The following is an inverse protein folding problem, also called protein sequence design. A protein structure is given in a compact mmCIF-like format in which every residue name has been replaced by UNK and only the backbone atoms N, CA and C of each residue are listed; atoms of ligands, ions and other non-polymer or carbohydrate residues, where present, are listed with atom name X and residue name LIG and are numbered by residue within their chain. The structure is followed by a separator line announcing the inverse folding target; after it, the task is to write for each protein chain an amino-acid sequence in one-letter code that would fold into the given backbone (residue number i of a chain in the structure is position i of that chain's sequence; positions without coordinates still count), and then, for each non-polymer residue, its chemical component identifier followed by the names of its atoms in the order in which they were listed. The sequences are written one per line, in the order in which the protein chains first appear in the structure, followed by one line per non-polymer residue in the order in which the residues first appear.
data_IF_038418576420
#
_entry.id   IF_038418576420
#
_cell.length_a   1.000
_cell.length_b   1.000
_cell.length_c   1.000
_cell.angle_alpha   90.00
_cell.angle_beta   90.00
_cell.angle_gamma   90.00
#
_symmetry.space_group_name_H-M   'P 1'
#
loop_
_entity.id
_entity.type
_entity.pdbx_description
1 polymer ?
#
# COMPACT_ATOMS: atom_id res chain seq x y z
N UNK A 1 -28.88 7.16 57.28
CA UNK A 1 -28.97 8.02 55.84
C UNK A 1 -27.56 7.28 55.22
N UNK A 2 -27.72 6.33 54.28
CA UNK A 2 -26.89 5.77 54.09
C UNK A 2 -26.54 6.47 52.47
N UNK A 3 -25.32 7.16 52.59
CA UNK A 3 -24.84 7.83 51.05
C UNK A 3 -24.20 6.91 50.13
N UNK A 4 -24.73 6.73 48.84
CA UNK A 4 -24.23 5.78 47.66
C UNK A 4 -23.44 6.30 47.27
N UNK A 5 -22.12 6.42 47.02
CA UNK A 5 -21.29 6.78 46.09
C UNK A 5 -21.28 6.18 44.96
N UNK A 6 -21.83 6.64 43.79
CA UNK A 6 -21.52 6.21 42.53
C UNK A 6 -20.44 6.65 41.59
N UNK A 7 -19.64 5.26 41.73
CA UNK A 7 -18.41 5.71 40.52
C UNK A 7 -18.78 5.01 38.72
N UNK A 8 -18.90 6.14 38.09
CA UNK A 8 -18.69 6.19 36.70
C UNK A 8 -17.75 5.39 36.03
N UNK A 9 -17.73 4.56 35.23
CA UNK A 9 -16.28 3.84 34.69
C UNK A 9 -16.61 4.23 33.51
N UNK A 10 -16.04 5.31 32.72
CA UNK A 10 -15.97 5.49 31.24
C UNK A 10 -15.04 4.71 30.57
N UNK A 11 -15.67 3.29 30.35
CA UNK A 11 -14.58 2.19 29.78
C UNK A 11 -14.43 3.37 28.13
N UNK A 12 -13.55 3.90 27.64
CA UNK A 12 -13.48 4.56 26.23
C UNK A 12 -13.06 3.10 25.45
N UNK A 13 -14.10 2.55 25.10
CA UNK A 13 -13.16 1.50 23.78
C UNK A 13 -12.96 2.30 22.57
N UNK A 14 -11.49 3.02 22.80
CA UNK A 14 -10.35 2.89 21.73
C UNK A 14 -10.21 1.62 20.99
N UNK A 15 -11.26 1.05 20.31
CA UNK A 15 -10.69 0.12 19.19
C UNK A 15 -9.74 0.61 18.33
N UNK A 16 -8.20 0.21 19.33
CA UNK A 16 -7.23 0.25 18.57
C UNK A 16 -6.96 -1.52 18.03
N UNK A 17 -7.17 -1.41 16.28
CA UNK A 17 -6.55 -2.97 15.76
C UNK A 17 -5.49 -3.39 16.40
N UNK A 18 -5.59 -3.98 17.52
CA UNK A 18 -4.36 -4.46 18.02
C UNK A 18 -4.12 -5.40 17.12
N UNK A 19 -2.86 -6.02 17.10
CA UNK A 19 -2.22 -7.05 16.23
C UNK A 19 -3.09 -8.34 16.88
N UNK A 20 -3.53 -9.46 15.49
CA UNK A 20 -4.18 -10.24 15.62
C UNK A 20 -3.24 -11.24 16.81
N UNK A 21 -4.07 -11.12 17.90
CA UNK A 21 -2.72 -11.74 18.94
C UNK A 21 -3.11 -13.40 19.25
N UNK A 22 -3.74 -14.13 18.53
CA UNK A 22 -4.08 -15.79 18.61
C UNK A 22 -4.81 -15.73 17.10
N UNK A 23 -3.79 -16.13 16.08
CA UNK A 23 -3.83 -17.11 15.40
C UNK A 23 -2.51 -17.63 15.50
N UNK A 24 -2.11 -19.26 15.27
CA UNK A 24 -1.27 -19.94 14.88
C UNK A 24 -0.62 -19.36 13.41
N UNK A 25 0.75 -18.73 13.55
CA UNK A 25 0.62 -18.04 12.53
C UNK A 25 1.25 -19.14 11.43
N UNK A 26 0.42 -18.93 10.21
CA UNK A 26 1.06 -19.81 8.73
C UNK A 26 2.18 -19.44 8.26
N UNK A 27 2.68 -20.22 7.64
CA UNK A 27 3.69 -20.05 6.42
C UNK A 27 3.88 -18.87 5.35
N UNK A 28 2.49 -18.48 5.58
CA UNK A 28 2.27 -17.26 4.60
C UNK A 28 2.24 -15.77 5.32
N UNK A 29 1.72 -16.28 7.00
CA UNK A 29 2.24 -14.94 7.62
C UNK A 29 3.36 -14.94 7.76
N UNK A 30 4.25 -15.62 8.50
CA UNK A 30 5.93 -15.63 8.85
C UNK A 30 6.24 -15.01 7.45
N UNK A 31 6.21 -15.16 6.50
CA UNK A 31 6.43 -14.72 5.11
C UNK A 31 6.20 -13.33 4.68
N UNK A 32 4.76 -12.77 4.92
CA UNK A 32 4.52 -11.49 4.86
C UNK A 32 5.08 -10.62 5.81
N UNK A 33 5.10 -10.52 7.15
CA UNK A 33 5.74 -10.13 8.16
C UNK A 33 7.34 -9.96 8.62
N UNK A 34 7.52 -11.03 7.55
CA UNK A 34 9.79 -11.19 7.44
C UNK A 34 9.89 -9.64 6.71
N UNK A 35 11.12 -9.22 7.67
CA UNK A 35 11.74 -7.65 6.88
C UNK A 35 12.45 -8.22 5.73
N UNK A 36 11.78 -7.47 4.65
CA UNK A 36 12.86 -7.41 3.53
C UNK A 36 14.00 -6.60 3.68
N UNK A 37 14.83 -6.48 3.56
CA UNK A 37 16.18 -5.53 3.78
C UNK A 37 16.01 -4.96 2.21
N UNK A 38 15.72 -4.96 0.91
CA UNK A 38 15.07 -4.17 -0.08
C UNK A 38 14.36 -3.29 -0.01
N UNK A 39 13.30 -3.51 1.15
CA UNK A 39 12.56 -2.62 1.08
C UNK A 39 12.43 -1.31 1.48
N UNK A 40 11.87 -0.24 0.16
CA UNK A 40 12.13 0.80 0.66
C UNK A 40 11.25 1.93 -0.09
N UNK A 41 11.08 3.12 0.28
CA UNK A 41 10.08 4.28 -0.75
C UNK A 41 10.56 5.34 -0.32
N UNK A 42 10.41 6.20 -1.93
CA UNK A 42 10.69 7.72 -1.81
C UNK A 42 9.54 8.19 -2.78
N UNK A 43 9.15 9.20 -1.98
CA UNK A 43 7.84 10.13 -2.62
C UNK A 43 8.51 10.92 -3.40
N UNK A 44 8.50 10.74 -4.68
CA UNK A 44 9.35 11.44 -6.41
C UNK A 44 8.46 12.85 -6.22
N UNK A 45 7.10 13.14 -5.97
CA UNK A 45 5.99 13.81 -6.64
C UNK A 45 5.10 14.64 -5.83
N UNK A 46 4.68 15.79 -5.43
CA UNK A 46 3.79 15.89 -4.91
C UNK A 46 2.78 16.87 -5.53
N UNK A 47 1.71 16.09 -5.89
CA UNK A 47 0.99 17.28 -7.39
C UNK A 47 -0.64 17.87 -6.21
N UNK A 48 -0.96 18.65 -5.99
CA UNK A 48 -2.17 19.67 -5.67
C UNK A 48 -2.85 19.32 -6.27
N UNK A 49 -4.53 19.55 -5.64
CA UNK A 49 -5.12 18.98 -6.64
C UNK A 49 -6.50 20.20 -6.17
N UNK A 50 -8.06 20.35 -7.14
CA UNK A 50 -9.13 20.95 -6.15
C UNK A 50 -9.77 20.37 -5.54
N UNK A 51 -9.51 19.78 -4.02
CA UNK A 51 -9.97 19.43 -2.82
C UNK A 51 -9.18 17.79 -2.37
N UNK A 52 -8.17 17.57 -3.03
CA UNK A 52 -7.26 16.65 -2.56
C UNK A 52 -5.37 17.08 -3.39
N UNK A 53 -4.73 16.08 -2.96
CA UNK A 53 -3.63 15.94 -2.94
C UNK A 53 -3.09 14.13 -3.40
N UNK A 54 -2.11 15.00 -4.40
CA UNK A 54 -1.72 13.16 -5.08
C UNK A 54 -0.38 13.32 -4.44
N UNK A 55 0.15 11.95 -4.11
CA UNK A 55 1.14 11.29 -3.73
C UNK A 55 1.99 10.71 -4.88
N UNK A 56 3.20 10.74 -6.18
CA UNK A 56 3.51 9.69 -6.77
C UNK A 56 4.86 9.11 -5.80
N UNK A 57 4.92 7.98 -5.59
CA UNK A 57 5.34 7.04 -4.67
C UNK A 57 6.55 5.98 -5.36
N UNK A 58 7.64 6.07 -5.77
CA UNK A 58 8.84 5.29 -5.90
C UNK A 58 8.92 4.04 -5.08
N UNK A 59 8.46 3.36 -4.88
CA UNK A 59 8.39 1.89 -4.31
C UNK A 59 9.22 0.54 -4.41
N UNK A 60 10.11 0.20 -3.67
CA UNK A 60 10.30 -1.09 -3.42
C UNK A 60 9.76 -1.80 -2.46
N UNK A 61 8.99 -3.05 -3.28
CA UNK A 61 8.19 -3.87 -2.23
C UNK A 61 8.82 -5.18 -1.62
N UNK A 62 9.81 -5.80 -1.86
CA UNK A 62 10.64 -6.83 -1.75
C UNK A 62 11.56 -7.12 -2.61
N UNK A 63 12.31 -7.99 -2.18
CA UNK A 63 13.37 -8.86 -3.49
C UNK A 63 12.52 -10.15 -4.15
N UNK A 64 12.16 -10.45 -4.92
CA UNK A 64 11.68 -11.76 -5.25
C UNK A 64 12.78 -12.74 -5.98
N UNK A 65 12.61 -14.18 -6.01
CA UNK A 65 14.04 -15.11 -6.19
C UNK A 65 15.02 -15.06 -6.17
N UNK A 66 16.02 -15.34 -6.32
CA UNK A 66 17.19 -15.22 -6.94
C UNK A 66 17.97 -15.27 -8.38
N UNK A 67 19.04 -14.70 -8.26
CA UNK A 67 19.68 -14.08 -10.04
C UNK A 67 19.88 -15.11 -10.69
N UNK A 68 19.90 -16.74 -10.04
CA UNK A 68 19.67 -18.04 -10.43
C UNK A 68 18.44 -18.10 -11.31
N UNK A 69 17.14 -17.44 -10.52
CA UNK A 69 16.27 -18.24 -10.94
C UNK A 69 15.79 -16.86 -12.31
N UNK A 70 15.78 -15.83 -11.79
CA UNK A 70 15.14 -14.40 -13.05
C UNK A 70 16.29 -13.74 -13.03
N UNK A 71 16.27 -12.72 -13.81
CA UNK A 71 16.91 -11.44 -14.77
C UNK A 71 17.06 -10.17 -13.74
N UNK A 72 15.82 -9.78 -13.05
CA UNK A 72 15.52 -8.73 -11.95
C UNK A 72 14.79 -9.12 -11.04
N UNK A 73 15.64 -9.35 -9.65
CA UNK A 73 15.18 -9.74 -8.26
C UNK A 73 14.16 -8.48 -7.49
N UNK A 74 14.68 -6.98 -7.74
CA UNK A 74 14.08 -6.26 -6.88
C UNK A 74 12.35 -5.78 -7.26
N UNK A 75 11.53 -6.23 -6.40
CA UNK A 75 9.92 -5.63 -7.27
C UNK A 75 9.94 -4.50 -6.77
N UNK A 76 10.16 -3.71 -8.19
CA UNK A 76 9.47 -2.06 -7.91
C UNK A 76 7.93 -1.53 -8.53
N UNK A 77 7.53 -0.65 -7.89
CA UNK A 77 6.43 -0.22 -8.03
C UNK A 77 6.07 1.37 -8.03
N UNK A 78 5.30 2.00 -9.28
CA UNK A 78 4.72 3.31 -8.62
C UNK A 78 3.31 2.86 -7.83
N UNK A 79 3.23 3.76 -6.96
CA UNK A 79 2.61 4.03 -5.95
C UNK A 79 1.94 4.95 -6.52
N UNK A 80 0.49 5.68 -6.42
CA UNK A 80 -0.09 6.74 -6.56
C UNK A 80 -1.15 6.64 -5.47
N UNK A 81 -0.71 7.75 -4.70
CA UNK A 81 -1.70 8.00 -3.26
C UNK A 81 -2.26 8.97 -3.41
N UNK A 82 -3.99 9.42 -3.17
CA UNK A 82 -4.75 10.36 -3.35
C UNK A 82 -5.19 10.00 -2.19
N UNK A 83 -5.10 11.89 -1.80
CA UNK A 83 -5.77 12.09 -0.44
C UNK A 83 -6.33 13.54 -0.28
N UNK A 84 -7.61 12.84 -0.23
CA UNK A 84 -8.42 14.00 -0.13
C UNK A 84 -8.30 15.15 1.34
N UNK A 85 -8.78 16.41 0.71
CA UNK A 85 -8.03 17.26 2.02
C UNK A 85 -9.04 16.83 3.41
N UNK A 86 -10.54 16.61 3.45
CA UNK A 86 -10.85 16.02 4.68
C UNK A 86 -10.72 14.34 4.33
N UNK A 87 -10.43 13.85 4.95
CA UNK A 87 -10.60 12.21 5.17
C UNK A 87 -11.25 11.70 6.33
N UNK A 88 -12.66 11.26 5.83
CA UNK A 88 -13.91 10.72 6.56
C UNK A 88 -13.55 9.41 7.08
N UNK A 89 -12.66 8.40 6.68
CA UNK A 89 -12.60 7.06 7.23
C UNK A 89 -11.03 6.83 7.58
N UNK A 90 -10.70 5.72 8.36
CA UNK A 90 -9.68 4.84 8.96
C UNK A 90 -9.17 4.07 7.81
N UNK A 91 -9.89 3.75 6.91
CA UNK A 91 -9.90 2.46 6.15
C UNK A 91 -9.82 3.38 4.46
N UNK A 92 -8.75 3.22 3.64
CA UNK A 92 -8.87 3.23 2.08
C UNK A 92 -8.58 2.49 1.64
N UNK A 93 -8.82 2.57 0.78
CA UNK A 93 -9.07 1.45 -0.86
C UNK A 93 -7.63 1.35 -2.02
N UNK A 94 -7.28 0.09 -2.23
CA UNK A 94 -6.26 0.14 -2.79
C UNK A 94 -6.82 -0.67 -4.32
N UNK A 95 -6.16 -0.04 -5.31
CA UNK A 95 -6.40 -0.39 -6.93
C UNK A 95 -5.58 -0.93 -6.98
N UNK A 96 -4.96 -2.38 -7.69
CA UNK A 96 -4.03 -3.03 -8.38
C UNK A 96 -3.80 -3.30 -9.97
N UNK A 97 -2.94 -2.76 -10.37
CA UNK A 97 -2.68 -3.54 -11.46
C UNK A 97 -1.64 -3.12 -12.59
N UNK A 98 -1.59 -2.55 -13.76
CA UNK A 98 -0.71 -1.96 -14.34
C UNK A 98 1.03 -2.82 -14.32
N UNK A 99 1.16 -4.30 -15.11
CA UNK A 99 2.12 -4.53 -14.77
C UNK A 99 3.38 -4.44 -15.72
N UNK A 100 3.23 -3.49 -16.63
CA UNK A 100 4.63 -2.86 -17.37
C UNK A 100 5.53 -2.12 -15.59
N UNK A 101 6.85 -3.05 -15.89
CA UNK A 101 7.69 -2.25 -15.36
C UNK A 101 8.73 -1.34 -15.73
N UNK A 102 8.51 -1.13 -16.99
CA UNK A 102 9.05 -0.63 -18.82
C UNK A 102 8.55 0.79 -18.64
N UNK A 103 7.35 1.28 -17.92
CA UNK A 103 7.01 2.85 -17.95
C UNK A 103 7.74 3.73 -17.34
N UNK A 104 7.41 5.15 -17.98
CA UNK A 104 8.08 6.16 -17.28
C UNK A 104 7.20 6.64 -15.98
N UNK A 105 7.76 7.46 -15.28
CA UNK A 105 6.98 8.07 -14.14
C UNK A 105 5.84 8.83 -14.32
N UNK A 106 4.85 8.39 -13.41
CA UNK A 106 3.96 9.18 -13.65
C UNK A 106 3.91 10.55 -13.88
N UNK A 107 3.19 11.24 -14.52
CA UNK A 107 2.99 12.34 -15.02
C UNK A 107 2.01 13.14 -13.65
N UNK A 108 1.01 12.24 -13.10
CA UNK A 108 -0.09 13.30 -12.49
C UNK A 108 -0.93 12.15 -11.91
N UNK A 109 -1.65 12.97 -11.52
CA UNK A 109 -2.90 12.04 -10.86
C UNK A 109 -3.53 10.46 -10.88
N UNK A 110 -3.86 9.98 -11.04
CA UNK A 110 -4.84 8.61 -10.94
C UNK A 110 -6.17 9.11 -11.03
N UNK A 111 -6.67 9.78 -12.21
CA UNK A 111 -8.41 10.46 -12.46
C UNK A 111 -9.50 9.29 -11.55
N UNK A 112 -9.22 7.85 -12.11
CA UNK A 112 -10.30 7.49 -11.24
C UNK A 112 -9.90 6.58 -9.65
N UNK A 113 -8.56 7.02 -9.03
CA UNK A 113 -8.18 6.94 -7.72
C UNK A 113 -8.87 8.55 -7.37
N UNK A 114 -8.79 9.83 -7.76
CA UNK A 114 -9.60 11.15 -7.38
C UNK A 114 -10.93 10.86 -7.79
N UNK A 115 -11.15 10.20 -8.17
CA UNK A 115 -12.57 10.60 -8.62
C UNK A 115 -13.54 9.68 -7.11
N UNK A 116 -12.45 8.39 -7.03
CA UNK A 116 -13.32 7.86 -5.76
C UNK A 116 -12.73 8.60 -4.17
N UNK A 117 -11.31 9.02 -4.38
CA UNK A 117 -11.43 9.80 -3.09
C UNK A 117 -11.98 10.94 -2.46
N UNK A 118 -12.59 11.73 -4.01
CA UNK A 118 -12.78 12.77 -3.69
C UNK A 118 -15.06 12.44 -3.07
N UNK A 119 -15.28 11.45 -3.83
CA UNK A 119 -16.50 10.69 -3.14
C UNK A 119 -16.62 10.20 -1.96
N UNK A 120 -15.94 9.79 -1.73
CA UNK A 120 -15.71 8.78 -0.48
C UNK A 120 -15.10 9.27 0.64
N UNK A 121 -14.60 10.72 0.69
CA UNK A 121 -13.80 10.96 1.41
C UNK A 121 -12.82 9.92 2.16
N UNK A 122 -12.26 9.02 1.50
CA UNK A 122 -11.24 8.38 1.95
C UNK A 122 -9.71 7.97 1.13
N UNK A 123 -8.52 8.07 1.67
CA UNK A 123 -7.34 7.42 0.87
C UNK A 123 -7.77 6.95 -0.23
N UNK A 124 -6.83 7.15 -1.61
CA UNK A 124 -7.22 5.74 -2.85
C UNK A 124 -5.91 5.48 -3.09
N UNK A 125 -5.36 4.63 -3.08
CA UNK A 125 -3.80 4.55 -3.47
C UNK A 125 -4.00 3.16 -4.91
N UNK A 126 -3.53 3.66 -5.92
CA UNK A 126 -2.97 2.85 -6.79
C UNK A 126 -1.63 2.78 -7.17
N UNK A 127 -1.85 0.92 -7.28
CA UNK A 127 -0.56 0.25 -7.40
C UNK A 127 -0.25 -0.06 -8.37
N UNK A 128 1.10 0.50 -9.03
CA UNK A 128 1.29 0.04 -10.69
C UNK A 128 2.34 -1.57 -10.55
N UNK A 129 2.43 -1.64 -11.63
CA UNK A 129 3.73 -2.47 -11.86
C UNK A 129 3.33 -4.00 -11.66
N UNK A 130 2.00 -4.55 -11.10
CA UNK A 130 1.63 -5.62 -11.04
C UNK A 130 0.58 -6.74 -11.89
N UNK A 131 1.66 -7.49 -12.22
CA UNK A 131 2.75 -8.42 -12.06
C UNK A 131 3.54 -7.47 -12.76
N UNK A 132 5.27 -7.61 -11.66
CA UNK A 132 6.34 -6.50 -12.21
C UNK A 132 7.32 -7.22 -13.24
N UNK A 133 6.01 -7.47 -14.79
CA UNK A 133 6.87 -7.72 -16.09
C UNK A 133 7.16 -6.40 -16.85
N UNK A 134 8.37 -6.63 -17.78
CA UNK A 134 8.68 -8.16 -18.30
C UNK A 134 9.79 -8.48 -17.24
N UNK A 135 9.68 -9.90 -17.00
CA UNK A 135 10.63 -10.42 -16.53
C UNK A 135 11.06 -11.80 -17.15
N UNK A 136 12.51 -12.31 -17.11
CA UNK A 136 12.92 -13.32 -17.80
C UNK A 136 13.71 -14.35 -16.96
N UNK A 137 13.09 -15.96 -16.95
CA UNK A 137 13.49 -16.53 -15.80
C UNK A 137 14.90 -17.15 -16.70
N UNK A 138 15.81 -17.44 -16.23
CA UNK A 138 17.11 -18.12 -16.05
C UNK A 138 16.86 -19.82 -17.26
N UNK A 139 17.24 -19.48 -18.46
CA UNK A 139 17.26 -20.61 -18.99
C UNK A 139 16.19 -20.31 -20.42
N UNK A 140 15.54 -19.11 -20.27
CA UNK A 140 14.47 -19.09 -21.06
C UNK A 140 14.33 -17.34 -22.04
N UNK A 141 14.63 -17.76 -23.39
CA UNK A 141 15.13 -16.53 -24.19
C UNK A 141 14.04 -15.63 -24.35
N UNK A 142 12.94 -15.47 -24.03
CA UNK A 142 11.94 -14.53 -23.77
C UNK A 142 11.74 -14.30 -22.73
N UNK A 143 11.34 -13.21 -22.40
CA UNK A 143 10.60 -12.55 -21.17
C UNK A 143 8.96 -12.95 -21.02
N UNK A 144 8.64 -12.59 -20.16
CA UNK A 144 7.22 -12.48 -19.77
C UNK A 144 6.21 -11.52 -19.16
#
# INVERSE_FOLDING_TARGET
MIKIFLLILFFSSFLITEPRLEFDQTALDNYVHSIDGSYEYEVIKKVPGEGFTTYIVNLISQTFLTKKDINRTKWKHWLIIVSPDEIKHTTGMLIIGAGDNDGSIPEGPDQIAVKYAKVTNSVVATLGMVPNQPLTFVGESKPR
#
